data_IF_836563025263
#
_entry.id   IF_836563025263
#
_cell.length_a   1.000
_cell.length_b   1.000
_cell.length_c   1.000
_cell.angle_alpha   90.00
_cell.angle_beta   90.00
_cell.angle_gamma   90.00
#
_symmetry.space_group_name_H-M   'P 1'
#
loop_
_entity.id
_entity.type
_entity.pdbx_description
1 polymer ?
#
# COMPACT_ATOMS: atom_id res chain seq x y z
N UNK A 1 -5.59 -24.56 6.37
CA UNK A 1 -6.53 -26.22 6.32
C UNK A 1 -5.61 -27.27 5.66
N UNK A 2 -5.59 -27.21 4.76
CA UNK A 2 -4.92 -28.45 3.68
C UNK A 2 -3.02 -29.10 4.57
N UNK A 3 -2.48 -27.62 4.91
CA UNK A 3 -1.00 -27.71 5.43
C UNK A 3 -1.69 -28.52 6.87
N UNK A 4 -2.83 -27.90 7.60
CA UNK A 4 -2.74 -28.44 8.79
C UNK A 4 -3.08 -29.45 8.87
N UNK A 5 -3.50 -30.64 7.67
CA UNK A 5 -4.12 -31.75 7.91
C UNK A 5 -2.94 -32.93 7.52
N UNK A 6 -2.37 -32.20 6.23
CA UNK A 6 -1.93 -32.84 5.58
C UNK A 6 -0.12 -32.78 5.87
N UNK A 7 0.37 -32.00 6.09
CA UNK A 7 1.88 -31.82 6.62
C UNK A 7 2.42 -32.69 7.53
N UNK A 8 3.45 -33.26 6.56
CA UNK A 8 4.55 -34.73 7.20
C UNK A 8 5.05 -34.09 8.82
N UNK A 9 5.30 -33.84 9.15
CA UNK A 9 5.68 -33.44 11.04
C UNK A 9 4.57 -32.95 11.76
N UNK A 10 2.81 -32.73 11.30
CA UNK A 10 1.80 -33.01 12.23
C UNK A 10 1.47 -31.12 11.92
N UNK A 11 -0.19 -31.04 12.46
CA UNK A 11 -0.63 -29.77 12.61
C UNK A 11 0.81 -28.46 12.74
N UNK A 12 1.10 -28.68 13.89
CA UNK A 12 2.46 -27.84 14.68
C UNK A 12 3.26 -27.48 14.19
N UNK A 13 4.00 -27.98 13.04
CA UNK A 13 5.06 -28.11 12.57
C UNK A 13 5.42 -26.70 11.30
N UNK A 14 4.17 -25.82 11.02
CA UNK A 14 4.31 -24.70 9.67
C UNK A 14 4.35 -23.58 9.80
N UNK A 15 5.04 -22.45 9.47
CA UNK A 15 5.13 -21.24 9.50
C UNK A 15 4.48 -20.53 8.50
N UNK A 16 3.37 -19.95 9.07
CA UNK A 16 2.78 -18.73 7.84
C UNK A 16 3.79 -17.56 7.98
N UNK A 17 4.33 -17.13 6.87
CA UNK A 17 4.53 -15.81 6.83
C UNK A 17 4.13 -14.77 5.87
N UNK A 18 3.34 -13.93 6.65
CA UNK A 18 2.55 -12.87 5.38
C UNK A 18 3.21 -11.53 5.55
N UNK A 19 3.34 -11.17 4.29
CA UNK A 19 3.85 -10.40 3.88
C UNK A 19 3.05 -9.08 3.34
N UNK A 20 3.44 -7.95 3.52
CA UNK A 20 2.27 -6.48 4.08
C UNK A 20 1.30 -6.73 4.06
N UNK A 21 1.44 -7.79 6.09
CA UNK A 21 0.68 -8.03 6.81
C UNK A 21 -0.35 -6.89 6.92
N UNK A 22 -0.63 -5.55 7.05
CA UNK A 22 -1.14 -4.31 6.94
C UNK A 22 -1.98 -4.31 5.99
N UNK A 23 -2.09 -4.86 5.03
CA UNK A 23 -2.93 -5.03 3.97
C UNK A 23 -3.65 -7.04 3.72
N UNK A 24 -2.79 -7.54 3.60
CA UNK A 24 -3.30 -9.22 3.73
C UNK A 24 -4.14 -9.43 5.01
N UNK A 25 -3.65 -8.93 5.69
CA UNK A 25 -4.51 -9.39 7.30
C UNK A 25 -6.40 -8.72 7.34
N UNK A 26 -6.36 -7.50 7.00
CA UNK A 26 -7.54 -7.16 6.65
C UNK A 26 -8.70 -7.41 5.74
N UNK A 27 -7.43 -8.21 4.95
CA UNK A 27 -8.52 -8.90 3.14
C UNK A 27 -8.61 -10.30 3.65
N UNK A 28 -7.99 -10.71 4.49
CA UNK A 28 -8.56 -12.32 4.68
C UNK A 28 -9.66 -12.24 5.68
N UNK A 29 -9.96 -10.93 6.77
CA UNK A 29 -10.63 -10.85 7.99
C UNK A 29 -12.15 -10.40 6.96
N UNK A 30 -11.94 -9.42 6.12
CA UNK A 30 -12.94 -9.45 4.95
C UNK A 30 -13.45 -10.63 3.94
N UNK A 31 -13.07 -11.31 3.88
CA UNK A 31 -13.24 -12.60 2.66
C UNK A 31 -14.54 -13.35 3.45
N UNK A 32 -15.06 -13.06 4.36
CA UNK A 32 -15.95 -14.15 4.96
C UNK A 32 -17.02 -13.27 4.58
N UNK A 33 -17.36 -11.99 5.09
CA UNK A 33 -18.21 -11.04 4.79
C UNK A 33 -18.74 -11.28 4.02
N UNK A 34 -17.73 -10.45 2.60
CA UNK A 34 -18.03 -9.95 0.95
C UNK A 34 -18.45 -11.56 0.65
N UNK A 35 -18.10 -12.69 0.70
CA UNK A 35 -18.57 -13.86 0.34
C UNK A 35 -20.10 -14.31 1.04
N UNK A 36 -20.12 -13.93 2.10
CA UNK A 36 -21.47 -14.26 2.63
C UNK A 36 -22.34 -12.89 2.35
N UNK A 37 -22.46 -11.76 2.17
CA UNK A 37 -23.32 -11.26 1.57
C UNK A 37 -23.84 -10.93 0.68
N UNK A 38 -22.66 -11.43 -0.96
CA UNK A 38 -22.91 -11.71 -2.09
C UNK A 38 -23.80 -13.13 -2.57
N UNK A 39 -23.53 -14.07 -1.39
CA UNK A 39 -24.43 -15.70 -1.80
C UNK A 39 -25.85 -15.47 -0.97
N UNK A 40 -25.79 -14.24 0.11
CA UNK A 40 -27.04 -14.26 0.45
C UNK A 40 -27.86 -13.52 -0.78
N UNK A 41 -27.42 -12.48 -1.56
CA UNK A 41 -28.50 -11.74 -2.38
C UNK A 41 -28.63 -12.96 -3.89
N UNK A 42 -27.66 -13.53 -4.16
CA UNK A 42 -27.69 -14.78 -5.13
C UNK A 42 -28.52 -15.63 -4.65
N UNK A 43 -28.78 -15.80 -3.37
CA UNK A 43 -30.16 -17.14 -3.25
C UNK A 43 -31.20 -16.56 -2.89
N UNK A 44 -31.47 -15.06 -2.53
CA UNK A 44 -32.66 -14.65 -2.64
C UNK A 44 -33.68 -14.15 -3.89
N UNK A 45 -32.43 -14.01 -4.72
CA UNK A 45 -32.76 -13.97 -5.92
C UNK A 45 -32.73 -14.88 -6.91
N UNK A 46 -32.50 -16.36 -6.43
CA UNK A 46 -32.88 -17.39 -7.52
C UNK A 46 -31.81 -17.70 -7.87
N UNK A 47 -30.65 -16.84 -8.22
CA UNK A 47 -29.15 -17.77 -8.83
C UNK A 47 -28.20 -18.65 -8.30
N UNK A 48 -28.77 -18.92 -6.97
CA UNK A 48 -27.76 -19.93 -6.78
C UNK A 48 -29.21 -20.52 -5.34
N UNK A 49 -28.60 -21.92 -4.71
CA UNK A 49 -29.18 -22.47 -3.56
C UNK A 49 -29.09 -21.94 -2.32
N UNK A 50 -29.58 -22.48 -1.44
CA UNK A 50 -29.13 -22.14 0.02
C UNK A 50 -28.10 -22.69 0.27
N UNK A 51 -27.93 -24.24 -0.43
CA UNK A 51 -26.37 -24.89 0.46
C UNK A 51 -25.31 -23.92 -0.45
N UNK A 52 -25.33 -23.32 -1.09
CA UNK A 52 -24.29 -22.20 -1.53
C UNK A 52 -23.26 -21.53 -0.23
N UNK A 53 -24.04 -21.71 0.87
CA UNK A 53 -23.42 -21.13 2.22
C UNK A 53 -22.74 -21.81 2.77
N UNK A 54 -22.67 -23.51 2.26
CA UNK A 54 -21.59 -24.75 2.99
C UNK A 54 -20.37 -24.47 2.73
N UNK A 55 -20.31 -24.12 1.20
CA UNK A 55 -18.47 -23.36 0.91
C UNK A 55 -18.33 -22.19 1.14
N UNK A 56 -18.01 -21.66 2.21
CA UNK A 56 -17.25 -20.74 2.59
C UNK A 56 -15.75 -20.61 3.12
N UNK A 57 -15.69 -18.97 3.05
CA UNK A 57 -13.90 -18.49 3.43
C UNK A 57 -14.20 -18.93 4.80
N UNK A 58 -12.94 -19.10 5.63
CA UNK A 58 -12.61 -19.16 7.39
C UNK A 58 -13.08 -17.69 7.60
N UNK A 59 -13.66 -17.66 8.96
CA UNK A 59 -13.51 -16.40 9.38
C UNK A 59 -12.20 -16.26 9.70
N UNK A 60 -11.51 -14.82 10.65
CA UNK A 60 -10.27 -14.57 10.83
C UNK A 60 -10.02 -15.15 11.95
N UNK A 61 -10.79 -15.50 13.10
CA UNK A 61 -10.60 -16.30 13.83
C UNK A 61 -10.12 -17.26 14.03
N UNK A 62 -10.96 -18.54 12.94
CA UNK A 62 -11.12 -19.79 12.31
C UNK A 62 -9.14 -19.97 11.96
N UNK A 63 -9.11 -18.91 10.94
CA UNK A 63 -7.69 -18.83 10.48
C UNK A 63 -6.56 -18.72 11.41
N UNK A 64 -7.11 -17.85 12.52
CA UNK A 64 -5.36 -17.79 13.14
C UNK A 64 -5.45 -18.76 14.42
N UNK A 65 -6.61 -19.62 14.61
CA UNK A 65 -6.89 -21.16 15.57
C UNK A 65 -6.18 -22.27 15.15
N UNK A 66 -6.27 -22.01 13.33
CA UNK A 66 -5.53 -23.52 12.74
C UNK A 66 -4.03 -22.91 12.48
N UNK A 67 -3.19 -21.86 12.14
CA UNK A 67 -1.97 -21.53 11.92
C UNK A 67 -1.14 -21.33 13.55
N UNK A 68 -0.40 -22.77 13.85
CA UNK A 68 0.43 -22.65 14.86
C UNK A 68 1.36 -21.67 14.94
N UNK A 69 1.94 -21.23 14.26
CA UNK A 69 3.02 -20.25 13.85
C UNK A 69 2.93 -19.01 13.21
N UNK A 70 3.03 -17.90 13.58
CA UNK A 70 2.79 -16.85 12.36
C UNK A 70 3.83 -15.45 12.44
N UNK A 71 4.48 -15.16 11.46
CA UNK A 71 5.26 -14.53 11.37
C UNK A 71 4.60 -12.84 10.23
N UNK A 72 4.22 -11.84 10.99
CA UNK A 72 3.89 -10.53 9.94
C UNK A 72 4.82 -10.00 9.51
N UNK A 73 4.95 -9.38 8.35
CA UNK A 73 6.28 -8.90 7.35
C UNK A 73 5.64 -7.59 7.16
N UNK A 74 5.89 -6.65 7.43
CA UNK A 74 5.17 -5.34 6.92
C UNK A 74 6.41 -3.85 7.49
N UNK A 75 6.31 -3.28 6.50
CA UNK A 75 7.10 -2.02 6.86
C UNK A 75 6.56 -0.54 7.51
N UNK A 76 5.35 -0.57 7.47
CA UNK A 76 3.88 -0.47 8.01
C UNK A 76 2.65 -1.07 8.95
N UNK A 77 3.61 -1.61 9.89
CA UNK A 77 2.50 -2.80 10.82
C UNK A 77 1.38 -1.83 11.51
N UNK A 78 0.27 -2.38 11.36
CA UNK A 78 -1.45 -2.18 10.89
C UNK A 78 -1.52 -2.36 12.87
N UNK A 79 -2.92 -1.98 13.56
CA UNK A 79 -3.60 -2.06 14.48
C UNK A 79 -4.08 -3.44 14.28
N UNK A 80 -4.10 -4.17 13.72
CA UNK A 80 -4.75 -5.54 14.02
C UNK A 80 -3.61 -6.11 13.86
N UNK A 81 -2.85 -6.87 13.18
CA UNK A 81 -1.36 -7.46 13.82
C UNK A 81 -1.23 -7.35 14.82
N UNK A 82 -0.56 -5.64 15.51
CA UNK A 82 -0.19 -5.88 16.47
C UNK A 82 -1.18 -6.37 17.88
N UNK A 83 -2.55 -6.34 17.96
CA UNK A 83 -3.75 -6.27 18.93
C UNK A 83 -3.70 -8.07 18.65
N UNK A 84 -3.21 -8.42 17.81
CA UNK A 84 -3.32 -10.00 17.86
C UNK A 84 -2.09 -10.47 18.53
N UNK A 85 -0.87 -10.00 17.97
CA UNK A 85 0.39 -9.85 19.21
C UNK A 85 0.49 -9.95 20.42
N UNK A 86 -0.22 -8.66 21.05
CA UNK A 86 -0.66 -8.48 21.99
C UNK A 86 -1.38 -9.69 23.01
N UNK A 87 -2.86 -9.66 22.09
CA UNK A 87 -3.67 -10.98 22.49
C UNK A 87 -2.75 -12.13 22.78
N UNK A 88 -1.57 -12.93 21.54
CA UNK A 88 -1.27 -13.95 22.23
C UNK A 88 0.02 -13.59 23.27
N UNK A 89 1.13 -12.99 23.32
CA UNK A 89 1.98 -12.36 24.36
C UNK A 89 1.33 -12.47 26.00
N UNK A 90 -0.20 -11.65 25.93
CA UNK A 90 -0.86 -11.82 26.77
C UNK A 90 -0.33 -9.90 27.69
N UNK A 91 0.58 -9.29 26.71
CA UNK A 91 0.23 -7.91 26.89
C UNK A 91 -1.01 -7.14 27.06
N UNK A 92 -0.65 -5.54 27.41
CA UNK A 92 -1.99 -4.63 28.13
C UNK A 92 -1.75 -4.19 26.76
N UNK A 93 -3.01 -3.91 25.75
CA UNK A 93 -3.02 -3.46 25.12
C UNK A 93 -2.95 -1.43 25.28
N UNK A 94 -1.90 -1.18 24.21
CA UNK A 94 -1.48 0.42 25.06
C UNK A 94 -2.86 0.64 24.41
N UNK A 95 -3.34 2.39 25.31
CA UNK A 95 -4.37 2.81 25.17
C UNK A 95 -4.08 3.38 23.65
N UNK A 96 -3.39 3.90 22.66
CA UNK A 96 -2.66 4.21 21.95
C UNK A 96 -3.60 3.79 20.52
N UNK A 97 -3.51 2.19 20.71
CA UNK A 97 -4.62 1.36 19.45
C UNK A 97 -5.81 0.74 20.17
N UNK A 98 -6.04 1.37 21.46
CA UNK A 98 -7.63 1.24 21.34
C UNK A 98 -8.73 2.11 20.84
N UNK A 99 -7.97 3.56 20.47
CA UNK A 99 -8.53 4.57 19.69
C UNK A 99 -9.22 4.90 17.86
N UNK A 100 -8.92 3.48 17.54
CA UNK A 100 -9.35 3.61 16.28
C UNK A 100 -10.74 3.49 16.03
N UNK A 101 -11.70 4.15 15.16
CA UNK A 101 -13.21 3.97 15.43
C UNK A 101 -13.66 2.89 14.18
N UNK A 102 -14.11 1.63 15.36
CA UNK A 102 -14.33 0.40 14.55
C UNK A 102 -15.82 0.51 14.40
N UNK A 103 -16.23 1.36 13.70
CA UNK A 103 -17.74 1.56 13.02
C UNK A 103 -17.17 2.29 11.57
N UNK A 104 -17.84 1.38 10.22
CA UNK A 104 -18.20 1.55 8.77
C UNK A 104 -17.43 2.52 8.13
N UNK A 105 -17.47 2.13 6.77
CA UNK A 105 -16.76 2.45 6.06
C UNK A 105 -16.51 4.20 5.81
N UNK A 106 -14.63 3.90 5.33
CA UNK A 106 -13.93 4.78 4.96
C UNK A 106 -13.78 6.13 5.41
N UNK A 107 -12.73 6.21 5.68
CA UNK A 107 -11.92 7.41 6.17
C UNK A 107 -10.97 7.32 6.94
N UNK A 108 -9.46 7.70 7.07
CA UNK A 108 -8.51 7.92 7.91
C UNK A 108 -9.31 8.60 9.39
N UNK A 109 -8.89 7.72 10.47
CA UNK A 109 -9.11 8.36 11.74
C UNK A 109 -8.45 9.68 11.71
N UNK A 110 -8.94 10.44 12.28
CA UNK A 110 -8.27 11.70 12.39
C UNK A 110 -7.70 11.50 13.94
N UNK A 111 -6.80 10.93 14.17
CA UNK A 111 -6.20 11.43 15.47
C UNK A 111 -5.73 12.52 16.08
N UNK A 112 -7.15 13.04 16.94
CA UNK A 112 -6.69 14.46 17.59
C UNK A 112 -5.62 14.11 18.56
N UNK A 113 -5.24 15.34 18.04
CA UNK A 113 -3.51 15.81 19.25
C UNK A 113 -4.42 16.05 20.48
N UNK A 114 -4.19 14.93 21.46
CA UNK A 114 -4.66 14.91 22.85
C UNK A 114 -3.38 14.49 23.84
N UNK A 115 -3.01 15.88 24.48
CA UNK A 115 -1.39 15.46 25.23
C UNK A 115 -1.32 14.02 25.99
N UNK A 116 0.42 13.56 25.28
CA UNK A 116 0.68 12.21 25.72
C UNK A 116 0.60 11.12 24.50
N UNK A 117 0.66 11.63 23.46
CA UNK A 117 0.59 10.28 22.58
C UNK A 117 1.62 10.21 21.86
N UNK A 118 1.65 8.75 22.50
CA UNK A 118 2.81 7.58 22.15
C UNK A 118 2.93 7.65 20.40
N UNK A 119 3.94 7.69 20.13
CA UNK A 119 5.05 7.80 18.24
C UNK A 119 4.41 6.26 18.00
N UNK A 120 4.38 5.33 16.99
CA UNK A 120 4.36 4.31 16.44
C UNK A 120 5.59 3.81 16.72
N UNK A 121 7.10 4.47 16.90
CA UNK A 121 7.65 3.56 16.86
C UNK A 121 7.95 3.30 18.67
N UNK A 122 7.55 4.31 19.61
CA UNK A 122 7.64 3.78 20.92
C UNK A 122 6.64 2.80 21.15
N UNK A 123 5.45 2.58 20.05
CA UNK A 123 4.45 1.50 20.37
C UNK A 123 5.30 0.47 20.42
N UNK A 124 5.94 0.23 18.94
CA UNK A 124 6.47 -1.00 18.58
C UNK A 124 7.36 -1.35 19.66
N UNK A 125 8.24 -0.53 20.06
CA UNK A 125 9.68 -0.91 20.98
C UNK A 125 9.48 -1.47 22.24
N UNK A 126 7.43 -1.29 22.45
CA UNK A 126 7.23 -2.23 23.63
C UNK A 126 6.23 -3.37 23.82
N UNK A 127 5.91 -3.69 22.06
CA UNK A 127 5.55 -4.66 22.25
C UNK A 127 6.49 -5.72 22.31
N UNK A 128 6.22 -6.79 22.67
CA UNK A 128 7.44 -8.56 22.47
C UNK A 128 6.79 -8.90 21.41
N UNK A 129 8.09 -9.67 21.10
CA UNK A 129 7.72 -10.06 19.73
C UNK A 129 7.84 -9.54 18.21
N UNK A 130 7.88 -7.63 18.52
CA UNK A 130 7.95 -6.95 17.91
C UNK A 130 9.66 -6.81 17.51
N UNK A 131 10.24 -7.39 15.63
CA UNK A 131 11.45 -7.20 15.41
C UNK A 131 11.71 -6.35 14.51
N UNK A 132 12.42 -5.21 14.66
CA UNK A 132 12.38 -4.38 13.71
C UNK A 132 14.06 -4.54 13.21
N UNK A 133 13.65 -4.28 11.34
CA UNK A 133 15.08 -4.23 10.88
C UNK A 133 15.03 -2.96 10.04
N UNK A 134 16.04 -1.91 10.52
CA UNK A 134 16.65 -0.60 9.88
C UNK A 134 17.97 -0.88 9.04
N UNK A 135 18.40 -2.04 9.08
CA UNK A 135 19.18 -2.04 8.02
C UNK A 135 18.95 -2.24 6.36
N UNK A 136 20.20 -0.68 6.22
CA UNK A 136 19.76 -0.17 4.61
C UNK A 136 21.49 -0.40 4.13
N UNK A 137 21.88 -1.48 3.75
CA UNK A 137 22.62 -2.56 3.22
C UNK A 137 23.44 -1.89 2.16
N UNK A 138 22.57 -1.35 1.00
CA UNK A 138 22.84 -0.40 0.36
C UNK A 138 23.79 0.79 0.06
N UNK A 139 23.52 1.20 1.82
CA UNK A 139 24.17 2.74 1.56
C UNK A 139 23.02 3.82 1.01
N UNK A 140 21.84 3.53 0.53
CA UNK A 140 20.95 4.50 0.04
C UNK A 140 20.45 5.21 0.79
N UNK A 141 20.32 6.76 0.86
CA UNK A 141 19.69 7.16 1.61
C UNK A 141 18.30 7.29 1.48
N UNK A 142 17.16 7.94 2.47
CA UNK A 142 15.94 8.41 1.91
C UNK A 142 15.67 9.39 0.95
N UNK A 143 14.57 9.31 -0.27
CA UNK A 143 14.45 10.00 -1.42
C UNK A 143 14.65 11.61 -0.53
N UNK A 144 15.55 13.11 -1.21
CA UNK A 144 14.32 14.02 -1.11
C UNK A 144 13.49 14.73 -0.98
N UNK A 145 12.63 15.31 -0.84
CA UNK A 145 11.06 15.32 -0.61
C UNK A 145 10.96 16.92 -0.59
N UNK A 146 10.54 17.61 -2.11
CA UNK A 146 10.24 18.58 -2.19
C UNK A 146 8.42 18.67 -2.38
N UNK A 147 7.82 19.93 -1.81
CA UNK A 147 6.39 20.36 -1.69
C UNK A 147 6.35 21.44 -2.78
N UNK A 148 5.34 21.10 -3.53
CA UNK A 148 5.21 22.44 -4.43
C UNK A 148 4.16 22.43 -5.13
N UNK A 149 3.50 24.15 -4.90
CA UNK A 149 2.21 24.48 -5.49
C UNK A 149 1.57 23.83 -6.59
N UNK A 150 0.20 23.67 -6.90
CA UNK A 150 -0.66 22.87 -7.80
C UNK A 150 -0.59 23.89 -8.96
N UNK A 151 -0.81 25.22 -8.97
CA UNK A 151 -0.80 26.38 -10.41
C UNK A 151 0.93 25.78 -10.74
N UNK A 152 0.16 25.30 -12.31
CA UNK A 152 1.30 25.00 -13.05
C UNK A 152 2.48 23.67 -13.29
N UNK A 153 1.50 22.93 -12.10
CA UNK A 153 2.03 21.71 -11.86
C UNK A 153 2.65 20.70 -13.08
N UNK A 154 1.10 20.67 -13.87
CA UNK A 154 2.13 19.86 -15.07
C UNK A 154 3.39 20.41 -15.98
N UNK A 155 3.34 21.85 -16.00
CA UNK A 155 4.63 22.20 -17.08
C UNK A 155 5.78 22.09 -15.89
N UNK A 156 5.39 22.33 -14.45
CA UNK A 156 6.85 21.70 -13.88
C UNK A 156 7.29 20.72 -13.90
N UNK A 157 6.16 19.52 -13.87
CA UNK A 157 6.40 18.49 -14.32
C UNK A 157 7.26 17.76 -15.32
N UNK A 158 6.50 18.53 -16.63
CA UNK A 158 7.39 18.21 -17.96
C UNK A 158 8.34 18.47 -17.62
N UNK A 159 9.10 19.62 -17.16
CA UNK A 159 10.65 20.40 -17.24
C UNK A 159 11.20 19.09 -16.39
N UNK A 160 10.88 18.66 -15.04
CA UNK A 160 11.60 17.50 -14.69
C UNK A 160 11.21 16.02 -14.91
N UNK A 161 10.84 15.86 -15.08
CA UNK A 161 10.68 14.52 -16.41
C UNK A 161 11.69 14.73 -17.55
N UNK A 162 12.10 16.27 -18.16
CA UNK A 162 13.09 16.09 -19.44
C UNK A 162 14.39 15.71 -18.75
N UNK A 163 14.67 16.41 -17.53
CA UNK A 163 16.08 16.54 -17.00
C UNK A 163 16.24 15.35 -16.70
N UNK A 164 15.09 14.05 -15.85
CA UNK A 164 15.35 12.98 -15.87
C UNK A 164 15.83 12.04 -16.82
N UNK A 165 14.80 12.17 -18.12
CA UNK A 165 14.77 11.48 -19.50
C UNK A 165 16.30 11.69 -20.31
N UNK A 166 16.63 12.93 -20.18
CA UNK A 166 18.61 12.76 -20.40
C UNK A 166 19.28 12.74 -19.48
N UNK A 167 19.11 12.04 -18.39
CA UNK A 167 20.13 10.97 -17.47
C UNK A 167 20.00 9.78 -17.73
N UNK A 168 19.09 9.26 -18.28
CA UNK A 168 18.05 7.80 -18.40
C UNK A 168 17.52 7.28 -17.67
N UNK A 169 16.85 8.08 -16.75
CA UNK A 169 16.22 8.20 -15.77
C UNK A 169 14.88 7.71 -16.09
N UNK A 170 13.75 6.89 -14.94
CA UNK A 170 12.42 7.24 -15.04
C UNK A 170 11.74 7.88 -14.23
N UNK A 171 10.47 8.16 -13.98
CA UNK A 171 9.71 8.64 -13.50
C UNK A 171 8.07 8.22 -13.21
N UNK A 172 7.69 8.19 -11.81
CA UNK A 172 6.28 7.61 -11.66
C UNK A 172 5.73 8.98 -10.99
N UNK A 173 4.16 8.79 -11.76
CA UNK A 173 3.29 9.87 -11.70
C UNK A 173 2.23 9.49 -10.85
N UNK A 174 1.85 9.92 -9.47
CA UNK A 174 0.55 9.41 -9.27
C UNK A 174 -0.58 10.23 -9.25
N UNK A 175 -1.52 10.19 -9.32
CA UNK A 175 -2.99 10.73 -9.48
C UNK A 175 -4.04 10.44 -8.74
N UNK A 176 -5.46 11.09 -8.31
CA UNK A 176 -6.63 10.47 -7.60
C UNK A 176 -7.00 9.78 -8.20
N UNK A 177 -7.45 10.14 -10.19
CA UNK A 177 -8.48 9.31 -10.68
C UNK A 177 -8.10 8.66 -11.76
N UNK A 178 -8.71 7.50 -12.29
CA UNK A 178 -8.21 7.27 -13.59
C UNK A 178 -8.43 7.84 -14.99
N UNK A 179 -9.40 8.54 -15.02
CA UNK A 179 -9.58 9.88 -16.37
C UNK A 179 -8.28 10.64 -16.33
N UNK A 180 -8.09 11.44 -14.91
CA UNK A 180 -6.92 12.00 -14.70
C UNK A 180 -5.08 11.43 -15.16
N UNK A 181 -5.21 10.32 -14.70
CA UNK A 181 -3.81 9.53 -15.14
C UNK A 181 -3.82 9.49 -16.97
N UNK A 182 -4.79 8.95 -17.19
CA UNK A 182 -5.13 8.89 -18.62
C UNK A 182 -4.64 10.48 -19.50
N UNK A 183 -5.62 11.71 -18.91
CA UNK A 183 -5.18 13.21 -19.62
C UNK A 183 -3.88 13.63 -19.35
N UNK A 184 -3.24 12.87 -18.28
CA UNK A 184 -1.99 13.63 -18.08
C UNK A 184 -1.19 12.68 -19.03
N UNK A 185 -1.01 11.10 -19.29
CA UNK A 185 -0.29 10.41 -19.73
C UNK A 185 -0.67 10.94 -21.38
N UNK A 186 -1.65 11.42 -21.73
CA UNK A 186 -2.07 11.72 -23.36
C UNK A 186 -1.87 13.51 -23.21
N UNK A 187 -1.79 14.17 -22.55
CA UNK A 187 -0.74 14.98 -21.96
C UNK A 187 0.88 15.26 -22.41
N UNK A 188 1.67 14.38 -21.73
CA UNK A 188 2.67 13.93 -21.95
C UNK A 188 3.11 13.63 -22.70
N UNK A 189 2.46 12.66 -23.82
CA UNK A 189 2.54 12.01 -24.65
C UNK A 189 2.61 12.92 -25.98
N UNK A 190 1.70 13.99 -26.30
CA UNK A 190 1.45 15.25 -27.29
C UNK A 190 3.29 15.97 -27.38
N UNK A 191 3.50 16.14 -25.50
CA UNK A 191 4.77 17.00 -25.63
C UNK A 191 5.94 16.00 -26.22
N UNK A 192 5.71 14.56 -26.45
CA UNK A 192 7.04 14.18 -26.87
C UNK A 192 7.53 13.04 -26.06
N UNK A 193 7.26 12.89 -24.37
CA UNK A 193 7.06 12.07 -23.91
C UNK A 193 6.76 10.88 -24.08
N UNK A 194 7.56 9.26 -23.75
CA UNK A 194 7.38 8.63 -24.04
C UNK A 194 6.57 7.86 -22.69
N UNK A 195 5.43 8.48 -22.37
CA UNK A 195 4.14 8.39 -21.68
C UNK A 195 3.37 7.17 -21.61
N UNK A 196 2.62 6.37 -20.49
CA UNK A 196 2.10 5.71 -20.25
C UNK A 196 1.29 5.49 -18.84
N UNK A 197 0.03 5.29 -19.00
CA UNK A 197 -0.81 5.06 -17.69
C UNK A 197 -1.11 3.78 -17.22
N UNK A 198 -1.31 3.70 -16.06
CA UNK A 198 -1.36 2.17 -15.23
C UNK A 198 -2.43 2.61 -14.12
N UNK A 199 -3.91 1.78 -14.20
CA UNK A 199 -4.60 1.70 -13.33
C UNK A 199 -5.06 -0.13 -13.08
N UNK A 200 -6.03 -0.18 -12.42
CA UNK A 200 -6.59 -1.49 -12.05
C UNK A 200 -7.34 -2.09 -13.13
N UNK A 201 -7.94 -1.34 -14.29
CA UNK A 201 -8.81 -2.21 -15.22
C UNK A 201 -7.43 -3.27 -16.40
N UNK A 202 -6.68 -2.59 -15.93
CA UNK A 202 -5.65 -3.11 -16.81
C UNK A 202 -4.79 -4.20 -16.93
N UNK A 203 -4.93 -5.53 -17.80
CA UNK A 203 -4.80 -6.83 -17.16
C UNK A 203 -3.14 -6.67 -16.89
N UNK A 204 -2.96 -8.33 -15.92
CA UNK A 204 -2.12 -8.50 -15.13
C UNK A 204 -0.87 -8.86 -16.35
N UNK A 205 -0.89 -9.52 -17.30
CA UNK A 205 -0.05 -9.40 -18.39
C UNK A 205 0.26 -7.89 -19.28
N UNK A 206 -0.80 -7.09 -19.46
CA UNK A 206 -0.07 -6.21 -20.04
C UNK A 206 0.39 -5.13 -19.00
N UNK A 207 0.12 -5.22 -17.74
CA UNK A 207 0.72 -4.56 -16.96
C UNK A 207 2.23 -4.85 -16.70
N UNK A 208 2.59 -6.17 -16.68
CA UNK A 208 3.52 -6.72 -16.77
C UNK A 208 4.59 -5.90 -17.67
N UNK A 209 4.04 -5.70 -19.34
CA UNK A 209 4.86 -5.39 -20.06
C UNK A 209 4.88 -4.16 -19.79
N UNK A 210 4.00 -3.24 -19.03
CA UNK A 210 4.54 -1.98 -19.25
C UNK A 210 5.90 -1.67 -18.11
N UNK A 211 5.53 -2.20 -17.13
CA UNK A 211 7.09 -2.02 -16.03
C UNK A 211 8.02 -2.40 -16.68
N UNK A 212 8.18 -3.90 -17.74
CA UNK A 212 9.30 -4.27 -18.12
C UNK A 212 9.30 -3.15 -19.09
N UNK A 213 8.75 -2.62 -20.05
CA UNK A 213 9.17 -1.20 -21.15
C UNK A 213 10.02 -0.22 -20.43
N UNK A 214 8.86 0.19 -19.00
CA UNK A 214 9.21 1.47 -18.13
C UNK A 214 11.01 0.89 -18.08
N UNK A 215 11.31 -0.20 -17.58
CA UNK A 215 12.58 -0.77 -17.31
C UNK A 215 13.59 -0.61 -18.04
N UNK A 216 13.24 -0.93 -19.48
CA UNK A 216 14.71 -1.20 -20.65
C UNK A 216 13.76 0.07 -21.33
N UNK A 217 13.16 1.37 -20.81
CA UNK A 217 14.07 2.83 -21.55
C UNK A 217 12.88 2.59 -22.53
N UNK A 218 11.58 1.73 -23.17
CA UNK A 218 10.70 2.12 -23.83
C UNK A 218 9.49 3.05 -23.96
N UNK A 219 9.34 3.07 -22.23
CA UNK A 219 8.64 4.19 -21.74
C UNK A 219 9.42 4.77 -20.53
N UNK A 220 9.36 6.47 -20.63
CA UNK A 220 9.75 7.01 -19.55
C UNK A 220 9.19 7.74 -18.43
N UNK A 221 7.69 8.01 -18.43
CA UNK A 221 6.78 7.92 -17.61
C UNK A 221 6.07 6.97 -17.42
N UNK A 222 5.29 6.92 -15.76
CA UNK A 222 4.38 6.17 -15.99
C UNK A 222 3.49 6.81 -14.67
N UNK A 223 2.06 7.40 -15.44
CA UNK A 223 1.15 7.56 -14.50
C UNK A 223 -0.09 7.00 -14.29
N UNK A 224 -0.57 7.14 -12.39
CA UNK A 224 -1.08 6.46 -12.37
C UNK A 224 -1.68 6.34 -11.27
N UNK A 225 -2.96 5.53 -10.51
CA UNK A 225 -3.24 5.50 -9.42
C UNK A 225 -2.82 4.77 -8.59
N UNK A 226 -2.55 4.50 -7.79
CA UNK A 226 -1.91 4.19 -6.39
C UNK A 226 -1.06 2.52 -7.14
N UNK A 227 -0.53 2.88 -8.17
CA UNK A 227 0.43 2.40 -9.05
C UNK A 227 0.95 1.46 -8.40
N UNK A 228 1.78 1.45 -7.19
CA UNK A 228 2.79 0.96 -6.64
C UNK A 228 2.84 0.36 -5.13
N UNK A 229 1.07 -0.77 -4.62
CA UNK A 229 1.16 -0.78 -3.32
C UNK A 229 2.04 -1.72 -3.02
N UNK A 230 1.89 -2.46 -4.34
CA UNK A 230 2.96 -4.26 -4.13
C UNK A 230 4.20 -4.51 -4.66
N UNK A 231 5.38 -4.77 -4.16
CA UNK A 231 6.12 -5.89 -4.80
C UNK A 231 6.88 -4.98 -6.01
N UNK A 232 6.76 -3.58 -6.75
CA UNK A 232 7.81 -3.24 -7.70
C UNK A 232 9.41 -3.26 -7.09
N UNK A 233 9.73 -3.36 -7.50
CA UNK A 233 11.61 -3.05 -7.51
C UNK A 233 11.90 -2.21 -8.80
N UNK A 234 11.89 -1.13 -8.84
CA UNK A 234 11.97 -0.53 -9.81
C UNK A 234 13.57 1.05 -9.33
N UNK A 235 14.79 0.27 -9.60
CA UNK A 235 15.67 1.17 -9.41
C UNK A 235 15.92 2.06 -10.37
N UNK A 236 15.44 1.50 -11.39
CA UNK A 236 15.64 3.33 -12.68
C UNK A 236 14.70 4.46 -12.45
N UNK A 237 13.44 4.20 -11.12
CA UNK A 237 12.85 4.99 -10.82
C UNK A 237 13.92 6.44 -10.20
N UNK A 238 13.89 7.42 -10.53
CA UNK A 238 14.69 8.66 -9.85
C UNK A 238 13.89 9.47 -9.57
N UNK A 239 12.69 9.85 -9.98
CA UNK A 239 11.29 10.75 -9.22
C UNK A 239 10.60 10.10 -9.43
N UNK A 240 9.71 10.33 -8.41
CA UNK A 240 8.16 10.15 -7.66
C UNK A 240 7.25 11.58 -8.03
N UNK A 241 6.34 11.60 -8.20
CA UNK A 241 5.66 12.84 -8.62
C UNK A 241 3.86 12.65 -7.95
N UNK A 242 3.45 13.36 -6.31
CA UNK A 242 2.52 13.01 -6.32
C UNK A 242 1.38 14.15 -6.52
N UNK A 243 0.36 13.90 -7.15
CA UNK A 243 -1.07 15.11 -7.20
C UNK A 243 -1.71 15.18 -5.99
N UNK A 244 -2.36 16.38 -5.76
CA UNK A 244 -2.84 16.28 -4.88
C UNK A 244 -2.47 15.51 -3.77
N UNK A 245 -1.49 16.13 -3.18
CA UNK A 245 -1.03 15.12 -1.92
C UNK A 245 -1.60 15.56 -0.66
N UNK A 246 -2.11 17.21 -0.41
CA UNK A 246 -2.98 17.89 0.47
C UNK A 246 -4.36 16.97 0.71
N UNK A 247 -4.76 16.41 -0.09
CA UNK A 247 -6.13 15.74 -0.58
C UNK A 247 -6.58 14.21 0.80
N UNK A 248 -6.42 14.75 1.58
CA UNK A 248 -6.69 13.31 3.04
C UNK A 248 -7.26 12.36 2.22
N UNK A 249 -6.97 11.02 2.15
CA UNK A 249 -8.09 10.14 1.84
C UNK A 249 -7.52 8.82 2.10
N UNK A 250 -7.97 7.81 1.22
CA UNK A 250 -7.46 6.26 1.38
C UNK A 250 -6.31 6.40 0.45
N UNK A 251 -5.90 7.19 -0.73
CA UNK A 251 -4.86 7.05 -1.22
C UNK A 251 -3.53 7.99 -0.71
N UNK A 252 -3.78 8.96 0.11
CA UNK A 252 -3.15 10.34 0.70
C UNK A 252 -2.95 10.65 2.15
N UNK A 253 -3.03 8.96 2.35
CA UNK A 253 -2.74 8.71 4.44
C UNK A 253 -1.25 8.63 4.31
N UNK A 254 -0.70 8.94 5.55
CA UNK A 254 0.85 8.79 5.66
C UNK A 254 0.83 7.35 5.51
N UNK A 255 0.59 6.51 5.73
CA UNK A 255 0.97 5.36 4.95
C UNK A 255 1.19 5.11 3.44
N UNK A 256 0.26 5.46 2.60
CA UNK A 256 0.21 5.42 1.54
C UNK A 256 1.33 6.23 0.79
N UNK A 257 1.40 7.40 1.59
CA UNK A 257 2.40 8.65 1.16
C UNK A 257 4.35 7.69 1.30
N UNK A 258 4.00 7.36 2.52
CA UNK A 258 5.84 6.92 2.82
C UNK A 258 5.62 5.30 1.81
N UNK A 259 4.95 4.71 1.71
CA UNK A 259 4.61 3.51 0.27
C UNK A 259 5.10 4.31 -1.32
N UNK A 260 4.55 5.08 -1.11
CA UNK A 260 4.97 5.59 -2.52
C UNK A 260 6.50 6.35 -2.93
N UNK A 261 6.87 7.17 -1.86
CA UNK A 261 7.87 7.85 -1.42
C UNK A 261 8.75 6.87 -1.54
N UNK A 262 8.93 5.54 -0.65
CA UNK A 262 9.75 3.97 -0.69
C UNK A 262 10.26 4.16 -2.25
N UNK A 263 9.28 4.44 -2.92
CA UNK A 263 9.89 3.76 -4.43
C UNK A 263 11.01 4.42 -5.01
N UNK A 264 11.15 5.62 -4.81
CA UNK A 264 12.39 6.70 -4.96
C UNK A 264 13.35 6.17 -4.45
N UNK A 265 13.37 5.54 -3.22
CA UNK A 265 14.49 5.25 -2.24
C UNK A 265 15.51 4.11 -2.74
N UNK A 266 15.51 3.64 -3.74
CA UNK A 266 16.03 2.78 -4.54
C UNK A 266 16.77 3.23 -5.76
N UNK A 267 16.85 4.18 -6.09
CA UNK A 267 18.06 5.20 -6.61
C UNK A 267 18.66 6.21 -5.79
N UNK A 268 19.92 6.24 -6.03
CA UNK A 268 20.70 7.22 -5.55
C UNK A 268 20.36 8.86 -5.93
N UNK A 269 19.93 8.65 -6.91
CA UNK A 269 19.46 10.48 -6.60
C UNK A 269 17.47 10.58 -6.48
N UNK A 270 17.21 9.67 -6.00
CA UNK A 270 15.88 9.44 -5.78
C UNK A 270 15.34 10.91 -4.95
N UNK A 271 14.17 11.31 -5.90
CA UNK A 271 13.54 12.20 -5.53
C UNK A 271 12.22 12.45 -5.52
N UNK A 272 11.16 13.15 -4.42
CA UNK A 272 9.77 13.14 -4.20
C UNK A 272 9.24 14.10 -4.50
N UNK A 273 8.46 14.58 -5.29
CA UNK A 273 7.44 15.60 -5.69
C UNK A 273 6.14 15.78 -4.64
N UNK A 274 5.98 16.49 -3.75
CA UNK A 274 4.13 16.32 -3.91
C UNK A 274 3.45 18.29 -3.85
N UNK A 275 2.94 17.63 -5.10
CA UNK A 275 1.96 18.72 -5.55
C UNK A 275 0.70 19.14 -4.50
N UNK A 276 0.90 20.17 -3.57
CA UNK A 276 -0.05 20.54 -2.91
C UNK A 276 0.12 22.53 -2.31
N UNK A 277 -1.17 22.40 -2.29
CA UNK A 277 -1.50 23.77 -1.92
C UNK A 277 -1.38 24.13 -0.02
N UNK A 278 -1.74 23.13 0.18
CA UNK A 278 -1.66 23.36 2.35
C UNK A 278 -1.01 22.23 2.40
N UNK A 279 -0.63 21.84 3.60
CA UNK A 279 0.16 20.89 4.20
C UNK A 279 -0.95 20.19 5.72
N UNK A 280 -1.04 18.78 4.55
CA UNK A 280 -1.74 17.98 5.37
C UNK A 280 -1.11 16.95 6.35
N UNK A 281 -1.97 17.04 7.25
CA UNK A 281 -1.25 16.16 8.82
C UNK A 281 -0.71 14.60 8.21
N UNK A 282 -0.92 14.11 6.87
CA UNK A 282 0.05 12.75 6.37
C UNK A 282 0.92 13.12 5.98
N UNK A 283 1.10 14.97 5.61
CA UNK A 283 2.74 15.15 4.90
C UNK A 283 3.39 15.45 5.31
N UNK A 284 3.11 16.16 6.88
CA UNK A 284 3.83 16.15 8.10
C UNK A 284 4.87 14.93 8.38
#
# INVERSE_FOLDING_TARGET
RFCSENFHGGPDKYLVIMDESHVTLPQVGGMYGGDRSRKENLVEHGFRLPSAHDNRPLKIKEFQEIIPQMLYVSATPGERELRHLCEITNQNIHEGLLHSPSKGGGGPSNYEKKQGRWSMEEILSEIEGVVRMEIRPTGLLDPAISVRGTEGQIDDLLTEITNRVAKDERVLVTVMTIKFAEEVASYLQKMGVKAHYLHSEIDTIERTEIIKALRIGHIDVIVGINLLREGLDIPEVSLVAIFDADREGFLRNERSLLQTIGRASRNSNGEVILYADEMSSAME
#
